data_IF_881098075124
#
_entry.id   IF_881098075124
#
_cell.length_a   1.000
_cell.length_b   1.000
_cell.length_c   1.000
_cell.angle_alpha   90.00
_cell.angle_beta   90.00
_cell.angle_gamma   90.00
#
_symmetry.space_group_name_H-M   'P 1'
#
loop_
_entity.id
_entity.type
_entity.pdbx_description
1 polymer ?
#
# COMPACT_ATOMS: atom_id res chain seq x y z
N UNK A 1 19.69 -41.02 -84.73
CA UNK A 1 18.76 -41.41 -83.30
C UNK A 1 19.50 -40.24 -82.35
N UNK A 2 19.13 -39.82 -81.37
CA UNK A 2 19.18 -38.98 -80.20
C UNK A 2 18.87 -37.32 -80.45
N UNK A 3 17.59 -37.31 -79.92
CA UNK A 3 17.05 -36.42 -79.26
C UNK A 3 17.73 -35.89 -78.21
N UNK A 4 18.06 -34.44 -77.67
CA UNK A 4 18.40 -34.19 -76.47
C UNK A 4 18.79 -32.49 -76.13
N UNK A 5 17.30 -32.39 -75.45
CA UNK A 5 17.16 -30.94 -74.30
C UNK A 5 17.32 -29.55 -74.87
N UNK A 6 16.61 -28.66 -75.69
CA UNK A 6 16.98 -27.27 -74.68
C UNK A 6 16.79 -27.05 -73.60
N UNK A 7 18.19 -26.34 -72.62
CA UNK A 7 17.83 -26.16 -71.12
C UNK A 7 16.87 -25.19 -70.63
N UNK A 8 16.07 -25.52 -69.66
CA UNK A 8 14.90 -24.49 -69.20
C UNK A 8 15.81 -23.39 -67.99
N UNK A 9 16.07 -22.84 -68.84
CA UNK A 9 16.19 -21.69 -67.61
C UNK A 9 15.17 -21.24 -66.60
N UNK A 10 15.99 -21.36 -64.97
CA UNK A 10 15.47 -21.67 -63.91
C UNK A 10 14.92 -20.32 -63.70
N UNK A 11 13.47 -20.53 -63.07
CA UNK A 11 12.58 -19.15 -62.95
C UNK A 11 13.68 -18.81 -61.45
N UNK A 12 13.61 -17.45 -61.54
CA UNK A 12 13.87 -16.51 -60.26
C UNK A 12 13.56 -16.68 -59.28
N UNK A 13 13.57 -17.44 -57.93
CA UNK A 13 13.05 -17.06 -56.73
C UNK A 13 12.48 -15.71 -56.01
N UNK A 14 11.28 -15.62 -55.68
CA UNK A 14 10.19 -15.13 -55.63
C UNK A 14 11.08 -14.36 -53.71
N UNK A 15 11.07 -12.78 -53.95
CA UNK A 15 11.53 -11.98 -53.28
C UNK A 15 11.70 -12.70 -51.68
N UNK A 16 12.78 -12.12 -50.71
CA UNK A 16 12.06 -12.46 -49.35
C UNK A 16 10.81 -11.80 -48.94
N UNK A 17 9.74 -12.32 -47.96
CA UNK A 17 8.87 -11.68 -47.69
C UNK A 17 9.66 -10.61 -46.50
N UNK A 18 9.19 -8.91 -47.06
CA UNK A 18 10.07 -8.20 -46.05
C UNK A 18 8.83 -8.07 -44.93
N UNK A 19 10.18 -8.30 -44.00
CA UNK A 19 9.44 -8.69 -42.25
C UNK A 19 8.92 -7.10 -42.35
N UNK A 20 7.42 -7.08 -41.39
CA UNK A 20 7.09 -6.37 -40.90
C UNK A 20 7.24 -5.62 -39.97
N UNK A 21 7.73 -4.10 -40.13
CA UNK A 21 8.58 -3.22 -39.07
C UNK A 21 7.78 -3.43 -37.75
N UNK A 22 8.42 -3.81 -37.13
CA UNK A 22 8.24 -4.04 -35.39
C UNK A 22 7.82 -2.70 -35.30
N UNK A 23 6.14 -2.85 -35.35
CA UNK A 23 5.24 -1.59 -34.37
C UNK A 23 6.07 -0.80 -33.19
N UNK A 24 6.65 0.12 -33.46
CA UNK A 24 6.78 0.57 -32.50
C UNK A 24 6.22 1.36 -31.43
N UNK A 25 5.68 0.81 -30.33
CA UNK A 25 4.51 1.02 -29.20
C UNK A 25 4.89 2.44 -28.83
N UNK A 26 4.14 3.42 -28.93
CA UNK A 26 3.99 4.58 -28.90
C UNK A 26 5.26 4.72 -27.06
N UNK A 27 5.96 5.76 -27.26
CA UNK A 27 6.57 5.52 -25.92
C UNK A 27 5.77 6.12 -24.39
N UNK A 28 4.32 6.29 -24.68
CA UNK A 28 3.48 6.63 -24.07
C UNK A 28 3.00 5.00 -23.00
N UNK A 29 3.16 4.09 -24.23
CA UNK A 29 2.88 3.18 -23.68
C UNK A 29 3.93 2.35 -22.65
N UNK A 30 5.43 2.32 -23.21
CA UNK A 30 6.29 2.24 -22.18
C UNK A 30 6.53 3.25 -21.01
N UNK A 31 6.18 4.32 -21.07
CA UNK A 31 5.78 5.17 -19.56
C UNK A 31 5.44 4.53 -19.19
N UNK A 32 4.06 4.20 -19.34
CA UNK A 32 2.51 3.93 -18.47
C UNK A 32 3.39 2.43 -17.44
N UNK A 33 3.95 1.52 -18.85
CA UNK A 33 4.53 0.09 -17.78
C UNK A 33 5.56 0.34 -17.02
N UNK A 34 6.69 1.80 -16.82
CA UNK A 34 7.65 2.03 -16.05
C UNK A 34 7.04 2.95 -14.49
N UNK A 35 6.19 3.27 -14.75
CA UNK A 35 5.28 4.27 -13.65
C UNK A 35 4.42 3.60 -12.82
N UNK A 36 3.89 2.26 -13.40
CA UNK A 36 2.30 1.19 -12.70
C UNK A 36 3.12 0.62 -11.96
N UNK A 37 4.79 0.20 -11.99
CA UNK A 37 5.37 -0.53 -10.86
C UNK A 37 6.16 -0.16 -9.79
N UNK A 38 6.49 1.47 -10.25
CA UNK A 38 6.95 2.34 -9.24
C UNK A 38 5.73 2.89 -8.63
N UNK A 39 4.38 3.34 -8.63
CA UNK A 39 3.51 4.11 -7.81
C UNK A 39 2.77 2.79 -7.20
N UNK A 40 3.10 1.73 -7.55
CA UNK A 40 2.81 0.66 -6.52
C UNK A 40 3.74 -0.09 -5.60
N UNK A 41 5.28 0.33 -5.62
CA UNK A 41 6.26 0.43 -5.07
C UNK A 41 6.04 1.47 -3.64
N UNK A 42 5.83 2.87 -4.37
CA UNK A 42 5.75 3.69 -3.60
C UNK A 42 4.73 3.99 -2.25
N UNK A 43 3.72 2.97 -3.01
CA UNK A 43 2.59 2.57 -1.83
C UNK A 43 3.15 1.75 -1.04
N UNK A 44 3.79 0.72 -1.04
CA UNK A 44 3.82 -0.30 -0.35
C UNK A 44 5.19 0.40 0.64
N UNK A 45 6.15 1.16 0.15
CA UNK A 45 7.15 1.61 1.39
C UNK A 45 6.23 2.55 1.82
N UNK A 46 5.52 3.38 1.66
CA UNK A 46 4.39 4.40 2.21
C UNK A 46 3.53 3.78 3.29
N UNK A 47 2.96 2.63 3.14
CA UNK A 47 2.83 1.20 4.06
C UNK A 47 3.30 0.81 4.82
N UNK A 48 4.41 0.58 4.41
CA UNK A 48 6.05 -0.13 5.43
C UNK A 48 6.36 1.05 6.57
N UNK A 49 6.79 2.30 5.69
CA UNK A 49 7.08 3.07 6.58
C UNK A 49 6.15 3.27 7.60
N UNK A 50 4.79 3.68 7.32
CA UNK A 50 3.91 3.99 8.37
C UNK A 50 3.61 2.97 9.27
N UNK A 51 3.92 1.67 9.27
CA UNK A 51 3.70 0.64 10.41
C UNK A 51 4.82 1.14 11.62
N UNK A 52 5.81 1.09 10.68
CA UNK A 52 7.02 0.83 11.26
C UNK A 52 7.75 2.46 12.22
N UNK A 53 6.67 3.36 12.05
CA UNK A 53 6.63 4.54 12.86
C UNK A 53 5.31 4.10 13.97
N UNK A 54 4.14 3.36 13.79
CA UNK A 54 3.11 2.82 14.42
C UNK A 54 4.46 1.97 15.83
N UNK A 55 5.04 1.51 14.87
CA UNK A 55 6.16 0.25 16.12
C UNK A 55 7.06 1.20 16.87
N UNK A 56 7.13 2.58 16.39
CA UNK A 56 8.60 2.81 16.77
C UNK A 56 7.69 4.19 17.96
N UNK A 57 6.74 4.50 17.81
CA UNK A 57 5.74 5.09 18.62
C UNK A 57 5.38 4.21 19.82
N UNK A 58 5.12 2.81 19.74
CA UNK A 58 4.55 1.94 21.04
C UNK A 58 6.28 1.45 21.65
N UNK A 59 7.26 1.20 20.74
CA UNK A 59 8.39 0.95 21.06
C UNK A 59 9.13 2.18 22.56
N UNK A 60 8.91 3.53 22.41
CA UNK A 60 8.54 4.64 22.79
C UNK A 60 8.06 4.90 24.26
N UNK A 61 6.71 4.89 23.97
CA UNK A 61 5.72 4.66 24.67
C UNK A 61 5.84 3.50 25.91
N UNK A 62 6.64 2.17 25.88
CA UNK A 62 7.02 1.14 26.38
C UNK A 62 8.15 1.84 27.23
N UNK A 63 9.35 1.99 26.65
CA UNK A 63 10.42 2.58 26.96
C UNK A 63 10.11 3.76 27.91
N UNK A 64 9.66 4.54 27.80
CA UNK A 64 8.99 5.49 28.65
C UNK A 64 8.43 5.14 30.30
N UNK A 65 7.70 4.59 29.66
CA UNK A 65 6.84 3.27 31.15
C UNK A 65 7.65 2.58 31.84
N UNK A 66 9.22 1.82 31.25
CA UNK A 66 10.12 1.09 32.06
C UNK A 66 11.03 1.95 32.58
N UNK A 67 11.31 3.24 31.37
CA UNK A 67 11.68 4.45 32.63
C UNK A 67 11.20 4.80 33.92
N UNK A 68 10.01 5.90 34.07
CA UNK A 68 8.79 5.99 34.86
C UNK A 68 9.21 5.08 36.30
N UNK A 69 8.92 3.40 35.57
CA UNK A 69 8.37 2.51 36.68
C UNK A 69 9.72 2.18 37.35
N UNK A 70 11.25 2.50 36.97
CA UNK A 70 12.50 2.06 37.57
C UNK A 70 12.38 4.08 38.18
N UNK A 71 12.51 4.61 37.89
CA UNK A 71 12.40 6.02 38.76
C UNK A 71 11.54 6.27 39.49
N UNK A 72 10.31 5.77 39.64
CA UNK A 72 8.87 6.72 40.16
C UNK A 72 8.31 5.11 40.84
N UNK A 73 8.79 4.50 41.79
CA UNK A 73 8.00 3.80 42.32
C UNK A 73 7.15 4.01 43.17
N UNK A 74 6.27 3.18 43.48
CA UNK A 74 5.14 3.16 44.23
C UNK A 74 5.86 3.39 45.42
N UNK A 75 4.96 4.77 46.25
CA UNK A 75 5.42 5.14 47.20
C UNK A 75 4.47 4.10 48.36
N UNK A 76 5.35 3.34 48.78
CA UNK A 76 5.03 2.81 50.53
C UNK A 76 5.07 3.26 51.65
N UNK A 77 3.99 3.56 52.24
CA UNK A 77 3.63 4.57 52.98
C UNK A 77 3.38 3.94 54.55
N UNK A 78 3.12 2.53 54.40
CA UNK A 78 2.49 1.81 55.52
C UNK A 78 3.84 1.33 56.20
N UNK A 79 3.01 1.54 57.20
CA UNK A 79 4.51 0.90 58.34
C UNK A 79 5.52 1.96 58.53
N UNK A 80 5.85 3.21 57.94
CA UNK A 80 6.52 4.13 58.70
C UNK A 80 6.30 5.24 59.40
N UNK A 81 7.21 5.07 60.93
CA UNK A 81 7.00 6.10 61.65
C UNK A 81 6.69 7.43 61.47
N UNK A 82 6.65 8.23 62.19
CA UNK A 82 6.57 9.65 61.93
C UNK A 82 7.76 10.42 61.39
N UNK A 83 8.89 10.09 62.08
CA UNK A 83 10.09 10.51 61.93
C UNK A 83 10.62 10.05 60.50
N UNK A 84 10.30 8.73 59.92
CA UNK A 84 10.59 8.23 59.11
C UNK A 84 10.00 9.34 57.67
N UNK A 85 8.93 9.14 58.13
CA UNK A 85 7.74 9.98 57.37
C UNK A 85 8.26 11.59 56.76
N UNK A 86 8.94 12.34 58.08
CA UNK A 86 9.42 12.87 57.48
C UNK A 86 10.59 13.25 57.32
N UNK A 87 11.51 12.63 57.34
CA UNK A 87 12.48 12.68 56.42
C UNK A 87 12.30 12.31 54.84
N UNK A 88 11.27 11.48 54.46
CA UNK A 88 11.07 11.03 53.55
C UNK A 88 10.64 12.45 52.49
N UNK A 89 9.91 12.69 53.51
CA UNK A 89 9.12 13.95 52.98
C UNK A 89 10.36 15.05 52.39
N UNK A 90 11.61 15.21 53.50
CA UNK A 90 12.55 16.49 53.19
C UNK A 90 13.01 15.75 51.97
N UNK A 91 13.71 14.09 51.69
CA UNK A 91 14.48 13.87 50.49
C UNK A 91 13.63 14.28 49.28
N UNK A 92 12.07 13.96 49.10
CA UNK A 92 11.52 14.19 48.37
C UNK A 92 11.52 15.73 47.89
N UNK A 93 11.49 16.91 48.63
CA UNK A 93 11.48 18.16 48.09
C UNK A 93 12.92 18.45 47.59
N UNK A 94 14.05 17.67 48.74
CA UNK A 94 15.29 18.51 47.78
C UNK A 94 15.75 17.51 45.90
N UNK A 95 15.11 16.49 45.93
CA UNK A 95 14.41 15.47 44.70
C UNK A 95 13.73 16.35 43.77
N UNK A 96 12.81 16.82 43.73
CA UNK A 96 11.77 17.58 43.20
C UNK A 96 12.89 19.13 42.88
N UNK A 97 13.52 19.42 43.60
CA UNK A 97 14.13 20.79 43.29
C UNK A 97 15.41 20.42 42.33
N UNK A 98 16.10 19.63 42.40
CA UNK A 98 16.93 18.79 41.31
C UNK A 98 16.52 18.04 40.22
N UNK A 99 15.36 17.65 39.91
CA UNK A 99 14.57 17.52 38.65
C UNK A 99 14.11 18.86 38.02
N UNK A 100 13.48 19.74 38.78
CA UNK A 100 12.96 20.13 38.08
C UNK A 100 14.06 21.53 37.22
N UNK A 101 15.24 21.47 37.94
CA UNK A 101 16.16 22.37 37.19
C UNK A 101 16.84 21.29 36.25
N UNK A 102 16.83 20.39 36.26
CA UNK A 102 17.20 19.19 35.01
C UNK A 102 16.02 19.11 33.88
N UNK A 103 14.69 19.45 34.07
CA UNK A 103 13.65 19.64 33.27
C UNK A 103 13.99 21.17 32.84
N UNK A 104 14.33 22.20 33.04
CA UNK A 104 14.32 23.03 32.88
C UNK A 104 15.95 23.27 32.25
N UNK A 105 16.74 22.80 31.74
CA UNK A 105 17.77 22.69 31.08
C UNK A 105 17.73 21.97 30.22
N UNK A 106 17.01 20.57 30.22
CA UNK A 106 16.45 19.69 28.99
C UNK A 106 15.38 20.80 28.05
N UNK A 107 14.56 21.32 28.78
CA UNK A 107 13.36 22.84 27.64
C UNK A 107 14.33 23.37 27.31
N UNK A 108 15.21 24.53 27.78
CA UNK A 108 16.05 25.21 27.21
C UNK A 108 16.95 24.91 26.31
N UNK A 109 17.60 23.49 26.48
CA UNK A 109 18.29 23.08 24.97
C UNK A 109 16.93 22.64 24.35
N UNK A 110 15.81 22.05 24.22
CA UNK A 110 14.65 21.71 23.45
C UNK A 110 14.55 22.80 22.34
N UNK A 111 14.46 23.96 23.11
CA UNK A 111 13.77 25.29 22.56
C UNK A 111 14.94 25.56 21.91
N UNK A 112 16.27 26.04 22.03
CA UNK A 112 17.29 26.44 21.40
C UNK A 112 17.21 25.93 19.97
N UNK A 113 17.14 24.16 20.07
CA UNK A 113 16.81 23.56 18.96
C UNK A 113 15.55 23.79 18.24
N UNK A 114 14.39 23.94 19.10
CA UNK A 114 13.10 24.63 17.74
C UNK A 114 13.26 25.98 17.42
N UNK A 115 14.12 26.62 17.88
CA UNK A 115 14.67 27.57 17.12
C UNK A 115 15.34 27.69 15.58
N UNK A 116 16.65 26.59 16.16
CA UNK A 116 17.41 26.77 14.94
C UNK A 116 16.76 26.05 13.85
N UNK A 117 15.13 25.06 14.25
CA UNK A 117 14.63 24.40 12.70
C UNK A 117 13.68 25.40 12.45
N UNK A 118 13.16 26.44 13.16
CA UNK A 118 12.65 27.82 12.59
C UNK A 118 13.38 28.46 12.06
N UNK A 119 14.65 28.80 11.97
CA UNK A 119 15.63 29.57 11.40
C UNK A 119 15.61 29.02 9.98
N UNK A 120 15.79 27.85 9.96
CA UNK A 120 16.43 27.02 8.83
C UNK A 120 15.31 26.73 8.06
N UNK A 121 14.05 26.11 8.95
CA UNK A 121 12.71 26.40 7.33
C UNK A 121 12.15 27.76 7.17
N UNK A 122 12.85 28.77 7.51
CA UNK A 122 12.54 30.30 6.84
C UNK A 122 13.74 30.38 6.12
N UNK A 123 14.99 29.75 6.06
CA UNK A 123 16.23 30.09 4.86
C UNK A 123 15.40 28.95 3.65
N UNK A 124 14.88 28.08 4.57
CA UNK A 124 14.95 26.65 2.94
C UNK A 124 13.23 27.65 2.61
N UNK A 125 12.82 28.11 2.90
CA UNK A 125 11.75 28.96 2.34
C UNK A 125 12.12 30.08 1.64
N UNK A 126 12.86 30.52 2.03
CA UNK A 126 13.55 32.00 1.09
C UNK A 126 14.57 31.15 -0.35
N UNK A 127 15.23 30.42 0.21
CA UNK A 127 16.24 29.90 -1.07
C UNK A 127 15.49 28.82 -2.18
N UNK A 128 14.24 28.14 -1.64
CA UNK A 128 13.44 27.38 -2.19
C UNK A 128 12.85 28.44 -3.48
N UNK A 129 12.89 29.62 -3.38
CA UNK A 129 12.39 30.86 -4.12
C UNK A 129 11.00 31.12 -3.44
N UNK A 130 10.25 31.94 -3.88
CA UNK A 130 9.05 32.58 -2.58
C UNK A 130 8.23 31.66 -3.91
N UNK A 131 7.92 30.44 -4.22
CA UNK A 131 7.12 30.10 -5.19
C UNK A 131 5.63 31.05 -4.37
N UNK A 132 5.15 32.13 -4.96
CA UNK A 132 3.80 32.83 -4.79
C UNK A 132 3.39 31.81 -4.83
N UNK A 133 2.00 31.50 -3.95
CA UNK A 133 1.20 31.10 -3.30
C UNK A 133 0.43 31.43 -5.05
N UNK A 134 -0.03 30.42 -6.23
CA UNK A 134 -0.66 30.92 -7.08
C UNK A 134 -1.46 31.80 -6.79
N UNK A 135 -2.50 33.46 -7.29
CA UNK A 135 -3.17 33.86 -6.65
C UNK A 135 -4.56 32.71 -6.60
N UNK A 136 -4.77 32.62 -5.32
CA UNK A 136 -6.03 32.19 -5.52
C UNK A 136 -7.51 32.18 -5.92
N UNK A 137 -7.29 31.37 -7.33
CA UNK A 137 -8.19 31.44 -8.40
C UNK A 137 -9.32 31.19 -7.95
N UNK A 138 -10.85 31.82 -7.89
CA UNK A 138 -12.10 31.50 -7.29
C UNK A 138 -12.36 30.28 -8.11
N UNK A 139 -12.18 29.28 -7.77
CA UNK A 139 -12.75 27.75 -7.64
C UNK A 139 -14.15 28.09 -7.78
N UNK A 140 -14.63 27.82 -8.87
CA UNK A 140 -15.94 27.78 -8.92
C UNK A 140 -16.42 26.41 -8.54
N UNK A 141 -17.48 26.23 -7.63
CA UNK A 141 -18.26 25.00 -6.94
C UNK A 141 -18.02 23.97 -8.32
N UNK A 142 -17.15 22.73 -7.80
CA UNK A 142 -17.27 21.50 -8.53
C UNK A 142 -18.40 20.79 -8.75
N UNK A 143 -18.85 19.68 -10.20
CA UNK A 143 -20.10 19.86 -10.72
C UNK A 143 -20.55 18.91 -9.61
N UNK A 144 -19.66 17.95 -8.97
CA UNK A 144 -20.50 16.70 -8.18
C UNK A 144 -20.73 17.84 -6.90
N UNK A 145 -20.13 19.42 -6.18
CA UNK A 145 -20.47 19.49 -5.17
C UNK A 145 -21.81 20.67 -5.74
N UNK A 146 -22.45 21.03 -6.84
CA UNK A 146 -23.20 21.41 -7.06
C UNK A 146 -24.86 20.55 -7.75
N UNK A 147 -24.13 19.35 -8.23
CA UNK A 147 -25.26 17.94 -8.25
C UNK A 147 -25.65 17.88 -6.87
N UNK A 148 -24.65 17.38 -5.84
CA UNK A 148 -24.97 16.88 -4.47
C UNK A 148 -25.58 17.58 -3.52
N UNK A 149 -25.15 18.95 -3.86
CA UNK A 149 -26.39 19.75 -2.91
C UNK A 149 -27.95 20.08 -3.92
N UNK A 150 -27.86 20.15 -5.22
CA UNK A 150 -29.45 20.71 -5.87
C UNK A 150 -30.45 18.97 -6.17
N UNK A 151 -29.69 17.92 -6.15
CA UNK A 151 -29.94 16.65 -6.00
C UNK A 151 -29.62 15.97 -5.01
N UNK A 152 -28.95 15.87 -3.46
CA UNK A 152 -29.00 15.05 -2.52
C UNK A 152 -28.58 13.72 -3.10
N UNK A 153 -29.51 12.90 -2.43
CA UNK A 153 -28.66 11.38 -2.02
C UNK A 153 -29.13 10.70 -3.32
N UNK A 154 -30.05 11.54 -4.11
CA UNK A 154 -30.42 10.49 -5.27
C UNK A 154 -29.47 10.31 -6.74
N UNK A 155 -28.94 11.01 -6.53
CA UNK A 155 -27.78 11.33 -7.87
C UNK A 155 -26.39 11.24 -7.43
N UNK A 156 -26.11 10.12 -6.74
CA UNK A 156 -24.55 9.95 -6.31
C UNK A 156 -24.26 8.56 -7.71
N UNK A 157 -24.05 9.36 -8.86
CA UNK A 157 -23.31 9.20 -9.94
C UNK A 157 -22.15 9.41 -9.74
N UNK A 158 -21.13 8.50 -8.66
CA UNK A 158 -19.37 8.37 -8.86
C UNK A 158 -19.08 8.66 -9.88
N UNK A 159 -18.12 9.88 -10.47
CA UNK A 159 -17.70 10.08 -11.89
C UNK A 159 -16.37 9.20 -11.60
N UNK A 160 -16.20 8.63 -10.91
CA UNK A 160 -15.16 6.93 -10.86
C UNK A 160 -15.62 6.35 -12.22
N UNK A 161 -14.47 6.83 -13.01
CA UNK A 161 -14.68 5.47 -14.16
C UNK A 161 -14.55 4.26 -14.07
N UNK A 162 -14.18 3.75 -12.44
CA UNK A 162 -14.59 2.54 -12.20
C UNK A 162 -15.79 1.99 -11.33
N UNK A 163 -16.77 2.91 -11.09
CA UNK A 163 -17.48 2.75 -10.65
C UNK A 163 -18.88 2.09 -12.19
N UNK A 164 -18.63 2.77 -13.13
CA UNK A 164 -19.33 2.59 -14.35
C UNK A 164 -18.93 1.32 -14.93
N UNK A 165 -17.99 0.66 -15.00
CA UNK A 165 -17.64 0.07 -15.51
C UNK A 165 -17.84 -1.75 -14.94
N UNK A 166 -18.86 -2.57 -16.02
CA UNK A 166 -19.68 -3.84 -15.74
C UNK A 166 -18.75 -4.65 -15.74
N UNK A 167 -18.81 -5.49 -13.93
CA UNK A 167 -18.02 -6.39 -13.10
C UNK A 167 -18.32 -7.94 -14.40
N UNK A 168 -17.17 -8.08 -15.28
CA UNK A 168 -17.59 -9.07 -15.81
C UNK A 168 -16.99 -9.99 -14.80
N UNK A 169 -17.90 -11.40 -13.95
CA UNK A 169 -17.49 -12.30 -13.71
C UNK A 169 -16.65 -13.23 -14.10
N UNK A 170 -15.50 -13.65 -14.03
CA UNK A 170 -14.77 -14.16 -15.06
C UNK A 170 -14.63 -15.83 -14.40
N UNK A 171 -16.08 -16.29 -15.03
CA UNK A 171 -16.31 -17.68 -14.84
C UNK A 171 -15.27 -18.51 -15.33
N UNK A 172 -15.03 -19.41 -14.59
CA UNK A 172 -14.21 -20.61 -14.91
C UNK A 172 -14.14 -21.53 -16.69
N UNK A 173 -13.17 -20.85 -17.19
CA UNK A 173 -13.05 -21.08 -18.60
C UNK A 173 -11.43 -21.89 -19.01
N UNK A 174 -11.17 -22.71 -17.82
CA UNK A 174 -10.15 -23.84 -18.08
C UNK A 174 -10.39 -25.19 -18.18
N UNK A 175 -11.53 -25.58 -17.95
CA UNK A 175 -12.09 -27.20 -17.76
C UNK A 175 -12.25 -28.04 -18.93
N UNK A 176 -12.73 -27.31 -20.12
CA UNK A 176 -12.97 -27.66 -21.64
C UNK A 176 -12.25 -28.44 -22.49
N UNK A 177 -10.96 -28.25 -22.76
CA UNK A 177 -10.24 -28.04 -23.62
C UNK A 177 -9.34 -29.71 -23.69
N UNK A 178 -9.59 -30.87 -22.85
CA UNK A 178 -9.55 -31.98 -22.78
C UNK A 178 -10.34 -32.77 -22.87
N UNK A 179 -10.85 -33.09 -24.08
CA UNK A 179 -11.70 -34.37 -23.89
C UNK A 179 -12.74 -33.76 -25.51
N UNK A 180 -12.21 -35.02 -26.59
CA UNK A 180 -12.93 -35.42 -27.88
C UNK A 180 -11.84 -35.11 -29.20
N UNK A 181 -11.91 -36.11 -30.07
CA UNK A 181 -12.57 -37.30 -30.25
C UNK A 181 -11.86 -37.70 -31.56
N UNK A 182 -11.11 -39.11 -31.61
CA UNK A 182 -11.08 -40.36 -32.84
C UNK A 182 -11.22 -41.71 -32.14
N UNK A 183 -12.52 -42.34 -32.19
CA UNK A 183 -12.20 -43.82 -32.40
C UNK A 183 -11.13 -44.66 -32.56
N UNK A 184 -11.73 -45.84 -31.86
CA UNK A 184 -11.60 -47.48 -32.13
C UNK A 184 -11.59 -47.77 -31.39
N UNK A 185 -12.83 -48.89 -30.60
CA UNK A 185 -12.63 -50.50 -30.41
C UNK A 185 -13.48 -50.86 -29.38
N UNK A 186 -14.50 -51.78 -30.03
CA UNK A 186 -15.57 -52.96 -29.08
C UNK A 186 -14.96 -53.59 -28.34
N UNK A 187 -15.62 -53.68 -26.96
CA UNK A 187 -15.75 -54.92 -26.43
C UNK A 187 -16.65 -55.21 -25.34
N UNK A 188 -17.58 -55.74 -25.19
CA UNK A 188 -18.52 -56.26 -24.01
C UNK A 188 -18.30 -56.73 -22.82
N UNK A 189 -19.05 -56.36 -22.34
CA UNK A 189 -18.84 -57.34 -20.53
C UNK A 189 -18.83 -56.51 -19.25
N UNK A 190 -20.23 -56.61 -18.90
CA UNK A 190 -20.16 -57.45 -17.55
C UNK A 190 -20.13 -56.66 -16.35
N UNK A 191 -21.32 -55.76 -15.55
CA UNK A 191 -20.91 -56.39 -13.70
C UNK A 191 -21.16 -55.25 -13.30
N UNK A 192 -22.50 -55.03 -12.08
CA UNK A 192 -22.62 -54.73 -11.31
C UNK A 192 -21.46 -53.94 -10.02
N UNK A 193 -22.06 -53.00 -9.43
CA UNK A 193 -21.11 -52.92 -8.21
C UNK A 193 -21.91 -51.08 -7.69
N UNK A 194 -23.19 -51.67 -6.83
CA UNK A 194 -24.09 -50.92 -5.95
C UNK A 194 -23.18 -50.61 -4.82
N UNK A 195 -22.44 -49.69 -3.82
CA UNK A 195 -22.75 -49.15 -2.42
C UNK A 195 -23.57 -47.97 -2.14
N UNK A 196 -24.26 -48.05 -1.44
CA UNK A 196 -24.89 -46.61 -0.62
C UNK A 196 -24.17 -46.59 0.43
N UNK A 197 -23.91 -45.14 0.36
CA UNK A 197 -23.85 -45.04 2.23
C UNK A 197 -23.66 -43.47 1.90
N UNK A 198 -25.15 -42.55 2.05
CA UNK A 198 -26.11 -42.13 3.42
C UNK A 198 -25.24 -41.40 4.27
N UNK A 199 -25.50 -40.15 4.74
CA UNK A 199 -25.62 -39.08 5.52
C UNK A 199 -24.57 -38.72 6.36
N UNK A 200 -24.21 -36.95 6.77
CA UNK A 200 -25.41 -36.72 7.21
C UNK A 200 -25.30 -35.26 7.35
N UNK A 201 -26.14 -34.47 6.93
CA UNK A 201 -26.46 -33.05 7.14
C UNK A 201 -26.40 -32.65 8.27
N UNK A 202 -25.84 -31.64 8.92
CA UNK A 202 -26.18 -30.83 9.54
C UNK A 202 -25.70 -29.75 9.42
N UNK A 203 -26.47 -28.56 9.11
CA UNK A 203 -26.82 -27.25 9.65
C UNK A 203 -26.11 -26.38 10.86
N UNK A 204 -25.94 -24.87 11.08
CA UNK A 204 -26.32 -24.31 12.32
C UNK A 204 -25.73 -24.42 13.68
N UNK A 205 -25.12 -23.33 13.95
CA UNK A 205 -25.07 -22.14 14.33
C UNK A 205 -23.43 -21.30 13.68
#
# INVERSE_FOLDING_TARGET
VGTKKAPVVPKSAPPPATVPPLRRKSSANYRAYAIEPHDKVSSLMLQVAKREMEKEEEERSQDKERFLSDRCVALEVAGLSLTELQELCRQFHTQIDKIDEERYDMEARVNKSINEIQDLNQKIFDLRGKFKRPALRRVRLSADAMMQALLGSKHKVSMDLRANLKQVKKDDTEKVRLEGSTAKNEREGRGSGQMVASESFVSFV
#
